data_IF_109699658634
#
_entry.id   IF_109699658634
#
_cell.length_a   1.000
_cell.length_b   1.000
_cell.length_c   1.000
_cell.angle_alpha   90.00
_cell.angle_beta   90.00
_cell.angle_gamma   90.00
#
_symmetry.space_group_name_H-M   'P 1'
#
loop_
_entity.id
_entity.type
_entity.pdbx_description
1 polymer ?
#
# COMPACT_ATOMS: atom_id res chain seq x y z
N UNK A 1 4.01 -0.94 13.16
CA UNK A 1 3.14 0.31 13.14
C UNK A 1 4.46 1.17 12.09
N UNK A 2 2.86 1.17 10.58
CA UNK A 2 4.07 1.33 9.53
C UNK A 2 4.31 2.59 9.23
N UNK A 3 6.00 2.90 9.01
CA UNK A 3 6.27 4.16 8.99
C UNK A 3 6.73 4.76 7.41
N UNK A 4 5.90 6.42 7.23
CA UNK A 4 5.85 6.65 5.67
C UNK A 4 7.23 6.70 5.56
N UNK A 5 7.76 6.88 4.06
CA UNK A 5 8.65 7.51 4.51
C UNK A 5 8.19 8.07 2.48
N UNK A 6 8.96 8.94 1.68
CA UNK A 6 8.79 10.09 0.47
C UNK A 6 10.31 9.09 -0.64
N UNK A 7 10.10 9.12 -1.28
CA UNK A 7 11.09 8.52 -2.01
C UNK A 7 12.03 9.57 -2.74
N UNK A 8 12.95 10.21 -2.82
CA UNK A 8 14.37 11.43 -3.47
C UNK A 8 14.92 10.94 -3.87
N UNK A 9 16.08 11.31 -4.29
CA UNK A 9 16.83 11.13 -5.42
C UNK A 9 17.65 10.28 -4.31
N UNK A 10 18.26 10.97 -3.44
CA UNK A 10 19.04 10.38 -2.01
C UNK A 10 18.62 9.27 -1.72
N UNK A 11 17.66 8.69 -1.52
CA UNK A 11 17.03 7.55 -1.22
C UNK A 11 16.60 6.40 -1.84
N UNK A 12 16.59 6.61 -3.22
CA UNK A 12 15.94 5.80 -4.57
C UNK A 12 16.20 4.50 -4.27
N UNK A 13 17.14 4.33 -4.62
CA UNK A 13 17.89 3.06 -4.50
C UNK A 13 17.68 2.22 -3.74
N UNK A 14 17.48 2.53 -2.22
CA UNK A 14 17.63 2.24 -1.15
C UNK A 14 15.79 1.67 -1.16
N UNK A 15 14.78 2.30 -1.55
CA UNK A 15 13.65 2.46 -1.37
C UNK A 15 13.01 1.54 -2.19
N UNK A 16 14.01 1.82 -3.35
CA UNK A 16 13.55 0.76 -4.58
C UNK A 16 13.70 -0.94 -4.32
N UNK A 17 15.12 -0.69 -3.66
CA UNK A 17 15.46 -2.22 -3.15
C UNK A 17 14.59 -2.70 -2.05
N UNK A 18 14.34 -1.93 -1.09
CA UNK A 18 13.33 -2.41 -0.06
C UNK A 18 11.55 -2.50 -0.50
N UNK A 19 11.74 -2.28 -1.45
CA UNK A 19 10.25 -2.24 -2.43
C UNK A 19 10.27 -3.64 -3.48
N UNK A 20 11.18 -4.10 -4.17
CA UNK A 20 11.64 -5.34 -4.89
C UNK A 20 10.87 -4.66 -5.89
N UNK A 21 10.88 -3.11 -6.55
CA UNK A 21 10.36 -2.50 -7.81
C UNK A 21 11.08 -0.99 -7.43
N UNK A 22 11.51 -0.76 -8.52
CA UNK A 22 11.93 0.73 -8.92
C UNK A 22 10.78 1.33 -8.73
N UNK A 23 10.85 2.76 -7.75
CA UNK A 23 10.29 3.85 -7.06
C UNK A 23 10.47 4.66 -8.16
N UNK A 24 9.83 5.71 -8.36
CA UNK A 24 10.15 7.53 -9.15
C UNK A 24 10.26 8.16 -7.26
N UNK A 25 10.64 9.09 -7.68
CA UNK A 25 10.80 10.16 -6.78
C UNK A 25 9.36 10.83 -6.65
N UNK A 26 9.06 11.53 -5.14
CA UNK A 26 7.74 11.94 -4.76
C UNK A 26 6.86 10.57 -4.41
N UNK A 27 7.56 8.97 -4.70
CA UNK A 27 6.75 8.11 -4.53
C UNK A 27 6.03 7.86 -3.02
N UNK A 28 5.19 7.97 -2.48
CA UNK A 28 4.96 7.62 -0.88
C UNK A 28 5.43 6.26 -0.58
N UNK A 29 5.95 5.61 -0.12
CA UNK A 29 6.17 4.37 0.77
C UNK A 29 5.66 4.38 2.27
N UNK A 30 5.43 3.43 2.46
CA UNK A 30 4.69 2.42 3.72
C UNK A 30 5.73 1.31 4.17
N UNK A 31 6.83 1.28 5.45
CA UNK A 31 7.25 -0.02 5.74
C UNK A 31 7.23 0.03 7.09
N UNK A 32 6.99 -1.55 7.37
CA UNK A 32 7.05 -2.11 9.07
C UNK A 32 8.41 -2.52 9.05
N UNK A 33 9.09 -2.29 9.67
CA UNK A 33 10.36 -2.26 9.85
C UNK A 33 11.12 -2.10 8.32
N UNK A 34 11.34 -3.12 7.55
CA UNK A 34 12.08 -3.22 6.45
C UNK A 34 10.84 -3.90 5.18
N UNK A 35 9.86 -4.17 5.68
CA UNK A 35 8.89 -5.12 4.79
C UNK A 35 8.15 -3.95 4.35
N UNK A 36 7.95 -3.57 2.80
CA UNK A 36 6.74 -2.78 2.58
C UNK A 36 5.50 -3.56 3.48
N UNK A 37 4.26 -3.22 3.42
CA UNK A 37 3.67 -3.30 4.88
C UNK A 37 2.56 -2.12 5.02
N UNK A 38 1.03 -1.70 4.80
CA UNK A 38 0.28 -1.14 5.23
C UNK A 38 -1.18 -1.83 5.61
N UNK A 39 -1.70 -1.46 6.59
CA UNK A 39 -3.19 -2.52 7.19
C UNK A 39 -4.36 -1.29 6.84
N UNK A 40 -4.27 -0.13 6.40
CA UNK A 40 -5.29 1.04 6.16
C UNK A 40 -4.89 1.81 4.90
N UNK A 41 -4.43 1.01 4.26
CA UNK A 41 -4.19 1.85 3.16
C UNK A 41 -3.54 1.18 2.02
N UNK A 42 -3.42 1.83 0.48
CA UNK A 42 -2.29 1.31 -0.66
C UNK A 42 -0.59 1.50 0.34
N UNK A 43 0.02 0.64 0.15
CA UNK A 43 1.72 0.84 0.66
C UNK A 43 2.75 1.81 -0.01
N UNK A 44 2.14 1.41 -1.32
CA UNK A 44 2.93 2.13 -2.14
C UNK A 44 1.93 3.57 -3.34
N UNK A 45 2.13 4.91 -2.92
CA UNK A 45 1.21 5.67 -3.76
C UNK A 45 2.18 6.68 -4.94
N UNK A 46 2.11 5.66 -6.27
CA UNK A 46 3.17 6.74 -7.17
C UNK A 46 3.16 8.03 -8.04
N UNK A 47 3.69 9.15 -7.79
CA UNK A 47 3.48 10.97 -7.94
C UNK A 47 2.25 10.63 -8.83
N UNK A 48 2.36 10.01 -9.84
CA UNK A 48 0.73 9.73 -10.77
C UNK A 48 -0.44 9.37 -10.26
N UNK A 49 -0.37 9.52 -8.80
CA UNK A 49 -1.71 8.71 -8.18
C UNK A 49 -1.93 6.81 -8.34
N UNK A 50 -1.02 6.11 -8.94
CA UNK A 50 -1.41 4.46 -8.40
C UNK A 50 -0.54 4.16 -7.68
N UNK A 51 -1.65 3.40 -6.95
CA UNK A 51 -2.03 3.07 -5.64
C UNK A 51 -1.60 1.28 -5.54
N UNK A 52 -0.71 0.96 -5.02
CA UNK A 52 0.00 -0.85 -4.73
C UNK A 52 -0.07 -0.65 -3.22
N UNK A 53 -0.91 -2.24 -3.14
CA UNK A 53 -1.27 -2.86 -1.95
C UNK A 53 -0.39 -3.90 -1.48
N UNK A 54 0.66 -3.67 -0.24
CA UNK A 54 1.48 -4.39 0.47
C UNK A 54 1.10 -4.87 1.45
N UNK A 55 1.07 -5.89 1.75
CA UNK A 55 1.06 -6.93 3.48
C UNK A 55 1.71 -7.94 3.56
N UNK A 56 2.79 -7.48 4.69
CA UNK A 56 3.98 -8.22 4.74
C UNK A 56 4.70 -8.40 3.69
N UNK A 57 5.12 -7.60 2.96
CA UNK A 57 5.83 -7.73 1.45
C UNK A 57 5.05 -8.28 0.44
N UNK A 58 3.99 -8.62 0.64
CA UNK A 58 2.95 -9.85 -0.33
C UNK A 58 2.47 -8.65 -1.28
N UNK A 59 2.53 -8.24 -2.73
CA UNK A 59 1.51 -7.94 -3.65
C UNK A 59 0.16 -8.27 -3.68
N UNK A 60 -0.52 -7.35 -2.83
CA UNK A 60 -2.17 -7.47 -2.51
C UNK A 60 -2.88 -6.89 -3.76
N UNK A 61 -2.29 -6.26 -4.45
CA UNK A 61 -2.98 -5.32 -5.53
C UNK A 61 -3.99 -5.71 -6.04
N UNK A 62 -4.19 -6.51 -6.87
CA UNK A 62 -4.97 -7.65 -7.75
C UNK A 62 -6.25 -7.87 -6.64
N UNK A 63 -6.00 -8.48 -5.39
CA UNK A 63 -6.93 -9.20 -4.54
C UNK A 63 -7.53 -8.07 -4.04
N UNK A 64 -6.90 -6.71 -3.51
CA UNK A 64 -7.98 -5.76 -2.93
C UNK A 64 -8.69 -4.90 -3.95
N UNK A 65 -8.78 -4.90 -5.20
CA UNK A 65 -9.12 -4.16 -6.00
C UNK A 65 -10.12 -5.43 -6.74
N UNK A 66 -10.25 -6.87 -6.18
CA UNK A 66 -11.07 -7.95 -6.68
C UNK A 66 -11.87 -7.49 -5.58
N UNK A 67 -11.85 -7.33 -3.59
CA UNK A 67 -12.38 -7.35 -3.23
C UNK A 67 -13.18 -5.88 -3.19
N UNK A 68 -12.34 -4.75 -3.30
CA UNK A 68 -13.37 -3.63 -3.18
C UNK A 68 -14.46 -3.48 -4.59
N UNK A 69 -14.39 -4.11 -5.69
CA UNK A 69 -15.25 -4.43 -6.60
C UNK A 69 -16.43 -5.28 -6.18
N UNK A 70 -16.16 -6.15 -5.94
CA UNK A 70 -17.37 -7.13 -5.12
C UNK A 70 -18.09 -6.59 -3.75
N UNK A 71 -17.52 -5.79 -3.49
CA UNK A 71 -18.11 -5.01 -2.60
C UNK A 71 -18.89 -3.90 -3.03
N UNK A 72 -18.52 -3.25 -4.36
CA UNK A 72 -18.96 -1.96 -4.37
C UNK A 72 -18.29 -1.23 -3.86
N UNK A 73 -16.77 -1.06 -3.55
CA UNK A 73 -16.67 0.28 -2.77
C UNK A 73 -15.72 1.02 -3.87
N UNK A 74 -15.29 2.35 -4.12
CA UNK A 74 -14.74 3.49 -4.73
C UNK A 74 -13.21 2.77 -3.97
N UNK A 75 -12.51 3.13 -5.34
CA UNK A 75 -10.97 2.04 -4.95
C UNK A 75 -10.14 3.22 -4.19
N UNK A 76 -10.49 4.69 -4.41
CA UNK A 76 -9.72 5.84 -3.57
C UNK A 76 -10.20 6.03 -2.19
N UNK A 77 -11.34 5.69 -1.62
CA UNK A 77 -12.12 5.50 -0.23
C UNK A 77 -12.92 4.92 -0.05
N UNK A 78 -12.29 3.50 -0.55
CA UNK A 78 -12.91 1.99 -0.07
C UNK A 78 -12.72 1.70 1.61
N UNK A 79 -11.82 2.08 2.04
CA UNK A 79 -11.70 2.01 3.60
C UNK A 79 -11.91 3.30 4.32
N UNK A 80 -12.86 4.06 3.98
CA UNK A 80 -13.90 5.38 5.03
C UNK A 80 -14.60 5.07 6.49
N UNK A 81 -14.87 3.81 6.39
CA UNK A 81 -15.16 3.73 7.42
C UNK A 81 -14.56 3.14 8.25
N UNK A 82 -15.07 2.66 9.56
CA UNK A 82 -14.35 1.44 10.63
C UNK A 82 -14.94 0.29 10.36
N UNK A 83 -15.56 -0.24 10.01
CA UNK A 83 -16.52 -1.28 9.75
C UNK A 83 -15.81 -1.62 8.29
N UNK A 84 -15.48 -0.78 7.30
CA UNK A 84 -15.08 -1.47 5.98
C UNK A 84 -13.37 -1.58 6.06
N UNK A 85 -12.74 -1.16 7.11
CA UNK A 85 -11.49 -1.04 7.53
C UNK A 85 -11.39 -2.80 8.03
N UNK A 86 -12.34 -2.35 9.23
CA UNK A 86 -12.69 -4.02 9.78
C UNK A 86 -12.36 -5.23 8.78
N UNK A 87 -13.57 -5.10 8.01
CA UNK A 87 -13.78 -6.38 6.54
C UNK A 87 -12.67 -6.31 6.03
N UNK A 88 -11.36 -5.42 5.54
CA UNK A 88 -10.31 -5.45 5.04
C UNK A 88 -9.36 -6.06 5.91
N UNK A 89 -9.33 -6.03 7.00
CA UNK A 89 -8.39 -6.25 7.99
C UNK A 89 -8.36 -7.90 8.14
N UNK A 90 -9.65 -8.10 8.50
CA UNK A 90 -10.32 -8.97 8.49
C UNK A 90 -9.68 -10.24 7.72
N UNK A 91 -10.03 -9.99 6.17
CA UNK A 91 -9.88 -10.46 4.97
C UNK A 91 -7.86 -10.55 4.70
N UNK A 92 -7.32 -9.67 5.15
CA UNK A 92 -6.01 -9.05 4.79
C UNK A 92 -4.64 -9.17 5.24
N UNK A 93 -5.32 -9.25 6.76
CA UNK A 93 -4.63 -9.02 7.59
C UNK A 93 -4.29 -10.25 8.61
N UNK A 94 -4.63 -12.05 8.39
CA UNK A 94 -4.39 -12.55 9.42
C UNK A 94 -3.29 -13.24 9.74
#
# INVERSE_FOLDING_TARGET
MSQMFVVEERNQDDMSRKAGIYLYGDTKLWLDGDVVHRADGPAIIGPDGVERWYIHGKDMTRDVKSFFFDQRWPVQSGLDTAEKMALFQGQFLK
#
